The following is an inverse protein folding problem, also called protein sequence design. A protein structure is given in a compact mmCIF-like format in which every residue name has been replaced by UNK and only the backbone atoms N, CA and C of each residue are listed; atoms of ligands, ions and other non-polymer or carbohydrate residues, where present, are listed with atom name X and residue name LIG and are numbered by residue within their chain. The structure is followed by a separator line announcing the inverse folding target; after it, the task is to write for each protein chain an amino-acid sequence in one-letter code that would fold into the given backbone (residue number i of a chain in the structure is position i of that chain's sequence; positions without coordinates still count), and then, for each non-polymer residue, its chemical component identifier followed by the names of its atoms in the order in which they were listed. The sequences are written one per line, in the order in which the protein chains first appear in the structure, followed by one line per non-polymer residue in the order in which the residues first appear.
data_IF_706701777238
#
_entry.id   IF_706701777238
#
_cell.length_a   1.000
_cell.length_b   1.000
_cell.length_c   1.000
_cell.angle_alpha   90.00
_cell.angle_beta   90.00
_cell.angle_gamma   90.00
#
_symmetry.space_group_name_H-M   'P 1'
#
loop_
_entity.id
_entity.type
_entity.pdbx_description
1 polymer ?
#
# COMPACT_ATOMS: atom_id res chain seq x y z
N UNK A 1 3.04 -10.57 10.02
CA UNK A 1 3.60 -10.07 9.09
C UNK A 1 1.68 -9.35 8.98
N UNK A 2 1.36 -8.31 9.99
CA UNK A 2 -0.14 -8.37 9.72
C UNK A 2 -0.34 -7.31 8.66
N UNK A 3 0.07 -6.34 8.14
CA UNK A 3 0.27 -5.42 6.98
C UNK A 3 0.06 -6.63 5.74
N UNK A 4 0.78 -7.30 5.12
CA UNK A 4 0.80 -8.20 3.67
C UNK A 4 -0.38 -9.40 4.25
N UNK A 5 -0.45 -9.97 5.69
CA UNK A 5 -1.49 -11.17 5.93
C UNK A 5 -2.77 -10.42 5.61
N UNK A 6 -3.11 -8.98 5.83
CA UNK A 6 -4.29 -8.35 5.76
C UNK A 6 -4.67 -8.06 3.98
N UNK A 7 -3.26 -7.58 3.48
CA UNK A 7 -3.21 -7.47 2.34
C UNK A 7 -3.95 -8.55 1.32
N UNK A 8 -3.58 -9.62 1.62
CA UNK A 8 -3.46 -10.77 1.03
C UNK A 8 -5.10 -11.34 1.27
N UNK A 9 -5.58 -11.37 2.16
CA UNK A 9 -6.38 -11.81 2.71
C UNK A 9 -7.91 -11.00 2.27
N UNK A 10 -7.79 -9.69 2.43
CA UNK A 10 -8.55 -8.64 1.79
C UNK A 10 -8.42 -8.83 0.38
N UNK A 11 -7.79 -9.08 -0.65
CA UNK A 11 -7.54 -9.43 -1.94
C UNK A 11 -7.94 -10.31 -2.38
N UNK A 12 -7.97 -11.34 -1.52
CA UNK A 12 -8.55 -12.66 -2.11
C UNK A 12 -10.03 -12.72 -1.64
N UNK A 13 -10.20 -12.12 -0.82
CA UNK A 13 -12.23 -12.00 -0.37
C UNK A 13 -12.89 -11.30 -1.31
N UNK A 14 -12.21 -10.10 -2.10
CA UNK A 14 -12.84 -9.29 -2.96
C UNK A 14 -12.44 -9.94 -3.90
N UNK A 15 -11.47 -10.53 -4.47
CA UNK A 15 -11.02 -11.28 -5.63
C UNK A 15 -12.26 -12.32 -5.96
N UNK A 16 -12.61 -12.92 -4.89
CA UNK A 16 -13.47 -14.15 -4.65
C UNK A 16 -15.16 -13.58 -5.38
N UNK A 17 -14.98 -12.60 -5.01
CA UNK A 17 -16.60 -11.70 -4.70
C UNK A 17 -17.27 -12.69 -3.88
N UNK A 18 -16.79 -13.36 -2.80
CA UNK A 18 -17.72 -13.75 -1.68
C UNK A 18 -18.11 -12.78 -0.31
N UNK A 19 -18.26 -11.50 -0.53
CA UNK A 19 -18.40 -10.67 0.19
C UNK A 19 -18.73 -9.28 -0.69
N UNK A 20 -19.60 -8.12 -0.51
CA UNK A 20 -18.98 -6.94 -1.20
C UNK A 20 -17.90 -6.29 -0.39
N UNK A 21 -17.28 -5.32 -1.28
CA UNK A 21 -16.61 -4.26 -1.22
C UNK A 21 -16.75 -4.01 0.08
N UNK A 22 -17.88 -3.53 0.49
CA UNK A 22 -18.31 -2.59 1.65
C UNK A 22 -17.81 -3.51 3.24
N UNK A 23 -18.00 -4.97 2.73
CA UNK A 23 -17.54 -5.68 3.67
C UNK A 23 -16.20 -5.87 4.32
N UNK A 24 -15.19 -4.95 3.41
CA UNK A 24 -14.15 -5.10 3.48
C UNK A 24 -13.55 -3.65 4.44
N UNK A 25 -14.56 -2.36 4.97
CA UNK A 25 -14.25 -1.19 4.77
C UNK A 25 -13.54 -0.81 5.86
N UNK A 26 -13.89 -1.89 7.11
CA UNK A 26 -12.60 -1.65 8.17
C UNK A 26 -11.41 -2.07 7.79
N UNK A 27 -11.37 -3.03 7.39
CA UNK A 27 -9.98 -2.93 6.66
C UNK A 27 -8.78 -2.51 5.79
N UNK A 28 -9.72 -1.67 4.40
CA UNK A 28 -9.08 -0.89 3.73
C UNK A 28 -9.16 0.32 4.66
N UNK A 29 -9.77 1.03 5.74
CA UNK A 29 -9.67 2.30 7.22
C UNK A 29 -7.99 2.03 7.65
N UNK A 30 -8.15 0.62 7.88
CA UNK A 30 -6.86 0.41 8.75
C UNK A 30 -5.32 0.32 8.17
N UNK A 31 -5.89 -0.21 6.62
CA UNK A 31 -4.45 -0.17 5.49
C UNK A 31 -4.14 0.94 5.90
N UNK A 32 -5.26 2.22 5.14
CA UNK A 32 -4.84 3.32 5.33
C UNK A 32 -4.39 4.19 6.50
N UNK A 33 -4.48 3.83 7.42
CA UNK A 33 -3.69 4.33 8.58
C UNK A 33 -2.12 4.06 9.04
N UNK A 34 -2.18 2.84 8.13
CA UNK A 34 -0.66 2.29 8.02
C UNK A 34 0.49 2.56 6.55
N UNK A 35 0.12 3.53 6.06
CA UNK A 35 0.84 4.32 4.63
C UNK A 35 1.94 4.99 5.60
N UNK A 36 3.09 4.64 5.14
CA UNK A 36 4.34 5.41 5.75
C UNK A 36 4.58 7.10 5.00
N UNK A 37 4.43 8.27 5.56
CA UNK A 37 4.30 9.66 5.56
C UNK A 37 5.76 10.18 5.48
N UNK A 38 6.57 9.05 5.92
CA UNK A 38 7.88 9.82 6.29
C UNK A 38 8.99 9.16 5.13
N UNK A 39 9.92 9.69 5.24
CA UNK A 39 11.37 9.20 4.25
C UNK A 39 12.08 8.41 4.71
N UNK A 40 12.33 7.21 4.51
CA UNK A 40 13.01 6.80 4.60
C UNK A 40 14.52 6.38 3.80
N UNK A 41 15.40 5.21 4.19
CA UNK A 41 16.74 5.15 3.80
C UNK A 41 16.97 5.21 1.78
N UNK A 42 15.34 4.92 1.05
CA UNK A 42 15.02 4.52 -0.21
C UNK A 42 15.33 6.34 -0.85
N UNK A 43 14.86 6.95 0.31
CA UNK A 43 15.09 8.55 -0.32
C UNK A 43 16.20 9.12 -0.54
N UNK A 44 17.42 8.35 0.05
CA UNK A 44 19.01 8.46 -0.73
C UNK A 44 19.33 8.57 -1.88
N UNK A 45 18.21 7.54 -2.56
CA UNK A 45 18.48 7.40 -3.71
C UNK A 45 17.33 8.27 -4.92
N UNK A 46 16.06 8.17 -3.99
CA UNK A 46 15.14 9.16 -4.90
C UNK A 46 14.40 10.30 -3.93
N UNK A 47 15.50 11.31 -3.94
CA UNK A 47 15.08 12.52 -2.88
C UNK A 47 13.94 13.75 -2.93
N UNK A 48 13.54 13.58 -4.16
CA UNK A 48 12.18 14.33 -4.50
C UNK A 48 10.53 13.71 -4.57
N UNK A 49 10.96 12.27 -4.25
CA UNK A 49 9.81 11.70 -4.27
C UNK A 49 8.88 11.64 -3.23
N UNK A 50 7.59 11.97 -3.08
CA UNK A 50 7.04 12.24 -1.70
C UNK A 50 7.02 10.54 -1.20
N UNK A 51 6.89 10.54 0.10
CA UNK A 51 6.82 9.29 0.52
C UNK A 51 5.65 8.71 0.56
N UNK A 52 5.41 7.25 0.37
CA UNK A 52 4.60 6.49 0.33
C UNK A 52 4.67 4.87 0.86
N UNK A 53 3.74 4.17 0.64
CA UNK A 53 3.91 2.76 0.79
C UNK A 53 3.71 2.44 2.31
N UNK A 54 3.60 0.83 2.24
CA UNK A 54 3.70 0.19 3.36
C UNK A 54 5.07 -1.17 3.72
N UNK A 55 4.86 -1.12 5.27
CA UNK A 55 5.61 -2.18 5.81
C UNK A 55 4.85 -3.41 6.46
N UNK A 56 5.88 -4.47 6.34
CA UNK A 56 5.52 -5.76 6.61
C UNK A 56 5.12 -5.83 8.13
N UNK A 57 5.53 -5.66 9.08
CA UNK A 57 5.50 -5.36 10.58
C UNK A 57 4.18 -4.66 10.92
N UNK A 58 4.11 -4.76 12.26
CA UNK A 58 3.08 -3.92 12.83
C UNK A 58 3.53 -2.19 12.93
N UNK A 59 4.95 -1.70 12.71
CA UNK A 59 5.23 -0.38 13.02
C UNK A 59 6.93 -0.38 12.60
N UNK A 60 6.69 -0.44 11.06
CA UNK A 60 8.17 -0.20 10.55
C UNK A 60 8.50 0.65 9.54
N UNK A 61 7.97 2.06 10.06
CA UNK A 61 7.69 3.32 8.81
C UNK A 61 9.14 3.59 8.14
N UNK A 62 9.77 3.27 8.35
CA UNK A 62 11.28 3.47 8.02
C UNK A 62 11.79 2.79 6.83
N UNK A 63 11.19 1.73 6.76
CA UNK A 63 11.14 0.72 5.66
C UNK A 63 9.83 0.35 4.80
N UNK A 64 9.47 1.03 3.98
CA UNK A 64 7.82 0.63 3.42
C UNK A 64 8.96 -0.41 2.12
N UNK A 65 8.29 -1.26 2.43
CA UNK A 65 8.61 -2.56 0.89
C UNK A 65 7.43 -2.02 -0.11
N UNK A 66 8.58 -2.28 -1.04
CA UNK A 66 7.42 -2.41 -2.86
C UNK A 66 7.02 -3.61 -3.14
N UNK A 67 6.95 -4.67 -2.25
CA UNK A 67 6.02 -5.91 -2.53
C UNK A 67 4.46 -5.63 -1.77
N UNK A 68 4.91 -5.08 -0.21
CA UNK A 68 3.80 -5.21 0.42
C UNK A 68 3.12 -3.32 0.05
N UNK A 69 3.54 -2.60 -0.37
CA UNK A 69 3.07 -1.89 -1.22
C UNK A 69 2.11 -2.22 -2.54
N UNK A 70 2.56 -2.77 -3.09
CA UNK A 70 1.57 -3.25 -4.35
C UNK A 70 0.76 -4.30 -4.05
N UNK A 71 0.99 -5.26 -2.64
CA UNK A 71 -0.07 -5.84 -2.30
C UNK A 71 -1.28 -5.09 -1.59
N UNK A 72 -0.72 -3.91 -0.79
CA UNK A 72 -1.74 -3.06 -0.32
C UNK A 72 -2.43 -2.45 -1.50
N UNK A 73 -2.24 -1.80 -2.28
CA UNK A 73 -3.05 -1.37 -3.66
C UNK A 73 -4.12 -2.08 -4.06
N UNK A 74 -3.43 -3.51 -4.36
CA UNK A 74 -4.76 -4.81 -5.16
C UNK A 74 -5.69 -5.11 -4.15
N UNK A 75 -5.18 -4.79 -2.44
CA UNK A 75 -6.32 -5.35 -2.10
C UNK A 75 -7.14 -3.61 -1.43
N UNK A 76 -6.71 -2.33 -1.64
CA UNK A 76 -7.63 -1.24 -1.59
C UNK A 76 -8.05 -1.49 -3.12
N UNK A 77 -7.65 -2.01 -4.03
CA UNK A 77 -8.62 -1.58 -5.40
C UNK A 77 -9.87 -2.67 -5.10
N UNK A 78 -9.95 -3.70 -4.40
CA UNK A 78 -10.96 -4.21 -4.05
C UNK A 78 -11.67 -4.44 -2.90
N UNK A 79 -11.79 -3.21 -2.17
CA UNK A 79 -12.13 -2.41 -1.23
C UNK A 79 -12.12 -1.03 -1.36
N UNK A 80 -13.49 -0.53 -0.22
CA UNK A 80 -13.98 0.81 -0.13
C UNK A 80 -13.89 1.39 1.56
N UNK A 81 -13.08 2.35 1.42
CA UNK A 81 -12.69 2.79 2.77
C UNK A 81 -14.14 3.47 3.19
N UNK A 82 -14.43 4.36 4.28
CA UNK A 82 -15.20 4.98 4.93
C UNK A 82 -14.51 6.45 4.16
N UNK A 83 -13.59 7.13 3.83
CA UNK A 83 -13.46 8.28 3.25
C UNK A 83 -12.79 7.71 2.11
N UNK A 84 -13.83 7.58 1.20
CA UNK A 84 -13.33 7.32 -0.71
C UNK A 84 -11.97 8.52 -0.90
N UNK A 85 -12.11 9.98 -0.68
CA UNK A 85 -11.46 10.90 -1.15
C UNK A 85 -9.78 10.58 -0.68
N UNK A 86 -9.70 10.01 0.73
CA UNK A 86 -8.71 9.77 1.28
C UNK A 86 -8.07 8.61 0.52
N UNK A 87 -9.04 7.74 0.15
CA UNK A 87 -8.33 6.25 -0.32
C UNK A 87 -7.81 6.44 -1.52
N UNK A 88 -8.70 7.20 -2.80
CA UNK A 88 -8.04 7.44 -3.84
C UNK A 88 -6.75 8.44 -3.76
N UNK A 89 -6.77 9.55 -2.89
CA UNK A 89 -5.35 10.73 -2.76
C UNK A 89 -4.24 9.57 -2.32
N UNK A 90 -4.43 8.76 -0.91
CA UNK A 90 -3.14 7.64 -0.57
C UNK A 90 -3.16 6.66 -1.95
N UNK A 91 -3.95 6.07 -2.72
CA UNK A 91 -4.02 4.78 -3.55
C UNK A 91 -2.62 5.88 -4.96
N UNK A 92 -2.87 6.82 -5.60
CA UNK A 92 -2.66 7.66 -6.50
C UNK A 92 -1.01 7.95 -5.79
N UNK A 93 -0.69 8.33 -4.79
CA UNK A 93 0.35 8.95 -4.53
C UNK A 93 1.51 7.92 -3.91
N UNK A 94 0.57 6.46 -3.79
CA UNK A 94 1.49 4.95 -3.85
C UNK A 94 2.04 4.61 -5.12
N UNK A 95 0.78 4.52 -5.51
CA UNK A 95 1.12 4.07 -7.44
C UNK A 95 2.81 5.28 -7.35
N UNK A 96 2.49 6.32 -7.17
CA UNK A 96 3.60 7.30 -8.10
C UNK A 96 4.63 6.89 -7.06
N UNK A 97 4.92 6.52 -5.80
CA UNK A 97 6.04 6.16 -5.31
C UNK A 97 6.51 5.00 -5.67
N UNK A 98 5.35 3.93 -6.07
CA UNK A 98 6.37 2.62 -6.35
C UNK A 98 6.42 2.36 -7.92
N UNK A 99 5.93 3.56 -8.90
CA UNK A 99 6.92 3.40 -10.06
C UNK A 99 8.12 4.24 -10.07
N UNK A 100 8.39 5.37 -9.62
CA UNK A 100 9.57 5.79 -8.81
C UNK A 100 10.64 4.93 -8.19
N UNK A 101 10.22 3.97 -7.75
CA UNK A 101 11.10 3.08 -6.68
C UNK A 101 12.01 1.78 -7.96
N UNK A 102 11.48 2.23 -9.36
CA UNK A 102 11.92 1.23 -10.77
C UNK A 102 13.13 1.03 -10.81
N UNK A 103 13.89 0.49 -10.83
CA UNK A 103 15.46 0.29 -11.12
C UNK A 103 15.52 0.63 -12.57
N UNK A 104 16.89 1.07 -13.36
CA UNK A 104 17.24 1.05 -14.17
C UNK A 104 16.89 0.15 -15.59
N UNK A 105 16.65 -1.19 -14.93
CA UNK A 105 16.88 -2.44 -15.79
C UNK A 105 15.51 -2.81 -15.73
N UNK A 106 14.21 -1.90 -15.75
CA UNK A 106 13.32 -1.98 -15.67
C UNK A 106 12.50 -2.99 -14.06
N UNK A 107 13.08 -3.62 -13.48
CA UNK A 107 12.88 -4.39 -12.54
C UNK A 107 12.59 -3.36 -11.08
N UNK A 108 11.94 -4.29 -10.45
CA UNK A 108 11.39 -3.61 -8.70
C UNK A 108 12.40 -4.35 -7.75
N UNK A 109 13.15 -4.16 -7.08
CA UNK A 109 13.68 -5.37 -5.93
C UNK A 109 13.62 -4.08 -4.85
N UNK A 110 14.44 -4.85 -3.52
CA UNK A 110 14.76 -4.20 -2.51
C UNK A 110 15.82 -3.42 -2.76
#
# INVERSE_FOLDING_TARGET
SPVWDTAIAAHALGESEAIPAAGLTKTADWLLTKEVRRRGDWSVKRPDVEPSGWYFEFANEFYPDIDDTAQVLLALAKSQATDGAKQAAVTDRAVRWLLAMQGSDGGWGE
#
